data_IF_977289177278
#
_entry.id   IF_977289177278
#
_cell.length_a   1.000
_cell.length_b   1.000
_cell.length_c   1.000
_cell.angle_alpha   90.00
_cell.angle_beta   90.00
_cell.angle_gamma   90.00
#
_symmetry.space_group_name_H-M   'P 1'
#
loop_
_entity.id
_entity.type
_entity.pdbx_description
1 polymer ?
#
# COMPACT_ATOMS: atom_id res chain seq x y z
N UNK A 1 -5.90 -11.75 -22.88
CA UNK A 1 -6.04 -10.59 -23.35
C UNK A 1 -5.34 -9.56 -22.46
N UNK A 2 -6.95 -9.67 -21.31
CA UNK A 2 -6.50 -8.19 -19.96
C UNK A 2 -5.28 -8.05 -19.85
N UNK A 3 -4.13 -9.14 -19.59
CA UNK A 3 -2.69 -9.04 -19.01
C UNK A 3 -1.73 -8.97 -19.91
N UNK A 4 -1.87 -8.89 -21.58
CA UNK A 4 -1.11 -7.82 -22.34
C UNK A 4 -1.34 -6.20 -22.41
N UNK A 5 -2.98 -6.02 -21.64
CA UNK A 5 -3.41 -4.79 -21.89
C UNK A 5 -2.63 -3.53 -20.85
N UNK A 6 -2.46 -4.57 -19.79
CA UNK A 6 -2.64 -3.98 -18.36
C UNK A 6 -1.13 -3.94 -18.36
N UNK A 7 -0.13 -5.08 -18.83
CA UNK A 7 1.50 -4.87 -18.83
C UNK A 7 1.82 -3.71 -20.38
N UNK A 8 0.95 -3.40 -21.12
CA UNK A 8 1.16 -2.04 -22.03
C UNK A 8 1.24 -1.08 -21.47
N UNK A 9 0.02 -1.21 -20.72
CA UNK A 9 -0.43 0.26 -19.24
C UNK A 9 0.67 0.86 -18.89
N UNK A 10 1.81 -0.41 -17.99
CA UNK A 10 2.48 -0.02 -17.65
C UNK A 10 2.77 -0.86 -15.92
N UNK A 11 1.53 -1.10 -15.99
CA UNK A 11 1.06 -1.54 -14.63
C UNK A 11 1.34 -3.20 -14.60
N UNK A 12 2.54 -3.96 -14.08
CA UNK A 12 2.35 -5.08 -13.30
C UNK A 12 1.25 -5.81 -12.86
N UNK A 13 1.10 -6.95 -13.52
CA UNK A 13 0.15 -7.89 -12.83
C UNK A 13 0.65 -8.27 -11.92
N UNK A 14 0.13 -8.12 -10.64
CA UNK A 14 0.80 -8.85 -9.65
C UNK A 14 -0.30 -9.59 -9.61
N UNK A 15 -0.17 -11.68 -9.82
CA UNK A 15 -1.88 -12.51 -9.48
C UNK A 15 -1.82 -12.39 -7.96
N UNK A 16 -3.11 -12.47 -7.93
CA UNK A 16 -4.04 -12.61 -6.61
C UNK A 16 -3.61 -13.97 -6.07
N UNK A 17 -2.29 -14.10 -6.03
CA UNK A 17 -1.71 -15.40 -5.05
C UNK A 17 -1.27 -13.79 -4.33
N UNK A 18 -1.68 -14.17 -2.66
CA UNK A 18 -0.67 -13.79 -1.32
C UNK A 18 0.34 -12.89 -1.64
N UNK A 19 0.27 -11.61 -1.48
CA UNK A 19 1.32 -10.82 -1.58
C UNK A 19 1.98 -11.38 0.10
N UNK A 20 2.91 -12.21 -0.48
CA UNK A 20 3.96 -12.32 -0.17
C UNK A 20 4.77 -12.38 1.09
N UNK A 21 4.80 -11.87 2.25
CA UNK A 21 4.91 -10.92 2.99
C UNK A 21 6.79 -10.74 3.35
N UNK A 22 7.15 -11.29 2.81
CA UNK A 22 9.46 -11.82 2.43
C UNK A 22 9.31 -10.47 1.06
N UNK A 23 8.83 -10.77 0.40
CA UNK A 23 8.43 -9.54 -1.49
C UNK A 23 7.92 -8.31 -0.70
N UNK A 24 7.17 -7.91 0.82
CA UNK A 24 6.91 -6.23 -0.02
C UNK A 24 7.81 -5.94 1.33
N UNK A 25 8.62 -6.85 2.36
CA UNK A 25 9.60 -6.24 3.15
C UNK A 25 10.79 -6.08 2.03
N UNK A 26 11.47 -6.52 1.38
CA UNK A 26 12.56 -6.94 0.17
C UNK A 26 12.23 -5.39 -0.51
N UNK A 27 11.26 -5.31 -1.08
CA UNK A 27 10.81 -4.12 -1.21
C UNK A 27 11.05 -2.78 -0.67
N UNK A 28 10.02 -2.54 0.19
CA UNK A 28 10.50 -1.34 1.41
C UNK A 28 12.17 -1.12 1.57
N UNK A 29 12.59 -2.54 1.70
CA UNK A 29 14.26 -2.14 2.19
C UNK A 29 14.61 -1.92 0.97
N UNK A 30 14.69 -2.21 -0.22
CA UNK A 30 15.03 -1.17 -1.28
C UNK A 30 15.09 -0.16 -1.41
N UNK A 31 13.73 0.19 -1.30
CA UNK A 31 13.29 1.59 -1.81
C UNK A 31 14.21 2.64 -0.45
N UNK A 32 13.90 2.07 0.37
CA UNK A 32 14.87 2.47 2.13
C UNK A 32 16.23 3.36 1.14
N UNK A 33 16.62 2.07 0.95
CA UNK A 33 18.47 1.77 0.12
C UNK A 33 18.52 2.92 -0.84
N UNK A 34 17.65 3.25 -1.54
CA UNK A 34 17.93 3.75 -2.65
C UNK A 34 17.47 5.07 -2.29
N UNK A 35 16.45 6.01 -1.23
CA UNK A 35 16.45 6.99 -0.82
C UNK A 35 17.65 7.22 -0.01
N UNK A 36 18.20 6.39 1.08
CA UNK A 36 19.36 7.28 1.21
C UNK A 36 20.85 7.03 0.66
N UNK A 37 20.94 6.46 -0.61
CA UNK A 37 21.66 6.37 -1.67
C UNK A 37 21.55 7.97 -2.62
N UNK A 38 20.31 7.47 -2.37
CA UNK A 38 20.27 9.54 -3.35
C UNK A 38 20.11 10.48 -2.52
N UNK A 39 19.71 10.40 -1.07
CA UNK A 39 20.30 11.71 -0.32
C UNK A 39 21.41 11.73 0.27
N UNK A 40 22.14 10.74 0.48
CA UNK A 40 23.85 10.80 0.03
C UNK A 40 24.66 11.74 -0.72
N UNK A 41 24.31 11.38 -2.07
CA UNK A 41 24.52 11.76 -3.02
C UNK A 41 23.76 13.26 -3.71
N UNK A 42 22.81 13.61 -3.22
CA UNK A 42 22.21 14.89 -3.49
C UNK A 42 22.74 16.02 -2.24
N UNK A 43 23.33 15.06 -0.68
CA UNK A 43 24.21 16.11 0.13
C UNK A 43 24.59 17.01 -0.20
N UNK A 44 25.93 16.81 -1.18
CA UNK A 44 26.80 17.79 -1.32
C UNK A 44 26.16 19.09 -2.59
N UNK A 45 25.69 18.79 -2.95
CA UNK A 45 24.54 19.82 -4.18
C UNK A 45 23.22 20.22 -3.05
N UNK A 46 23.11 20.21 -2.29
CA UNK A 46 22.01 21.01 -1.31
C UNK A 46 23.09 21.62 -0.22
N UNK A 47 24.31 21.39 0.08
CA UNK A 47 24.76 22.20 1.30
C UNK A 47 25.75 23.58 0.34
N UNK A 48 26.08 23.20 -1.34
CA UNK A 48 26.95 24.05 -2.03
C UNK A 48 25.75 25.01 -1.81
N UNK A 49 24.37 25.38 -2.33
CA UNK A 49 23.11 25.81 -2.04
C UNK A 49 22.65 26.55 -1.42
N UNK A 50 22.75 25.93 0.30
CA UNK A 50 23.07 26.16 1.56
C UNK A 50 23.49 27.08 1.55
N UNK A 51 25.11 27.15 1.60
CA UNK A 51 26.52 27.72 1.84
C UNK A 51 26.04 29.58 0.64
N UNK A 52 26.04 29.09 -0.61
CA UNK A 52 25.30 30.21 -0.98
C UNK A 52 24.46 31.02 -0.47
N UNK A 53 23.20 30.09 -0.37
CA UNK A 53 22.36 30.98 0.71
C UNK A 53 22.76 31.47 1.89
N UNK A 54 23.72 31.52 2.24
CA UNK A 54 24.35 31.98 3.91
C UNK A 54 25.44 32.98 2.77
N UNK A 55 25.89 33.53 1.99
CA UNK A 55 26.31 34.30 1.60
C UNK A 55 27.75 33.94 1.19
N UNK A 56 28.42 32.41 1.42
CA UNK A 56 29.27 32.00 0.65
C UNK A 56 29.65 31.85 -0.95
N UNK A 57 29.11 33.08 -1.55
CA UNK A 57 29.25 32.43 -3.55
C UNK A 57 30.41 32.25 -3.84
N UNK A 58 31.64 31.98 -3.09
CA UNK A 58 32.45 31.51 -3.98
C UNK A 58 32.90 29.65 -3.32
N UNK A 59 32.12 29.27 -3.12
CA UNK A 59 32.29 27.69 -2.84
C UNK A 59 30.99 26.85 -3.74
N UNK A 60 31.53 26.93 -5.28
CA UNK A 60 31.11 26.18 -6.06
C UNK A 60 31.63 24.89 -5.83
N UNK A 61 30.93 23.71 -6.61
CA UNK A 61 31.63 22.74 -6.94
C UNK A 61 31.44 22.67 -8.38
N UNK A 62 32.86 21.61 -8.36
CA UNK A 62 33.72 21.99 -9.98
C UNK A 62 32.11 20.75 -10.30
N UNK A 63 32.46 21.57 -11.80
CA UNK A 63 31.50 20.72 -12.60
C UNK A 63 31.35 19.49 -12.79
N UNK A 64 32.95 18.62 -13.19
CA UNK A 64 32.97 17.58 -12.99
C UNK A 64 32.29 16.82 -12.28
N UNK A 65 32.33 17.41 -10.29
CA UNK A 65 31.71 16.85 -9.05
C UNK A 65 30.18 16.68 -8.95
N UNK A 66 29.51 17.84 -9.93
CA UNK A 66 28.07 18.11 -9.85
C UNK A 66 27.49 16.84 -10.96
N UNK A 67 27.96 16.90 -11.88
CA UNK A 67 28.07 15.95 -13.57
C UNK A 67 27.77 14.46 -12.39
N UNK A 68 29.04 13.91 -11.60
CA UNK A 68 29.85 12.45 -10.90
C UNK A 68 28.33 12.40 -10.09
N UNK A 69 28.00 13.41 -9.46
CA UNK A 69 26.69 13.28 -8.22
C UNK A 69 25.43 12.87 -8.85
N UNK A 70 25.11 14.19 -9.90
CA UNK A 70 24.22 14.13 -10.23
C UNK A 70 23.78 12.77 -11.04
N UNK A 71 24.56 12.44 -12.48
CA UNK A 71 24.19 11.26 -13.27
C UNK A 71 23.46 9.73 -12.87
N UNK A 72 24.26 9.03 -11.50
CA UNK A 72 23.59 7.96 -10.99
C UNK A 72 22.44 8.61 -10.08
N UNK A 73 22.25 9.78 -9.89
CA UNK A 73 20.42 10.07 -9.49
C UNK A 73 19.73 9.92 -10.31
N UNK A 74 20.59 10.63 -11.82
CA UNK A 74 19.07 10.62 -12.78
C UNK A 74 18.74 9.29 -13.56
N UNK A 75 20.10 9.01 -13.93
CA UNK A 75 19.79 7.29 -14.73
C UNK A 75 19.67 5.69 -13.69
N UNK A 76 20.31 6.46 -12.64
CA UNK A 76 20.14 4.72 -11.83
C UNK A 76 18.89 4.84 -11.10
N UNK A 77 19.18 5.81 -10.04
CA UNK A 77 17.75 5.83 -8.91
C UNK A 77 16.69 6.53 -9.37
N UNK A 78 16.82 7.12 -10.78
CA UNK A 78 15.54 7.74 -11.14
C UNK A 78 14.93 6.80 -11.96
N UNK A 79 15.55 5.82 -12.85
CA UNK A 79 15.31 4.71 -14.02
C UNK A 79 14.07 4.40 -14.08
N UNK A 80 13.28 4.51 -12.34
CA UNK A 80 12.15 3.64 -12.83
C UNK A 80 10.89 4.59 -12.70
N UNK A 81 11.11 6.42 -12.94
CA UNK A 81 10.19 7.17 -13.41
C UNK A 81 10.39 7.35 -14.91
N UNK A 82 11.76 7.43 -15.69
CA UNK A 82 11.59 7.22 -16.64
C UNK A 82 10.62 5.89 -17.25
N UNK A 83 11.00 4.95 -17.05
CA UNK A 83 10.21 3.34 -17.23
C UNK A 83 8.74 3.81 -17.42
N UNK A 84 8.17 4.45 -16.00
CA UNK A 84 6.74 4.70 -15.80
C UNK A 84 6.10 6.00 -16.33
N UNK A 85 6.92 7.07 -17.02
CA UNK A 85 6.88 8.06 -17.40
C UNK A 85 6.40 7.68 -19.34
N UNK A 86 7.10 6.38 -19.46
CA UNK A 86 7.35 6.17 -20.81
C UNK A 86 5.74 4.92 -21.14
N UNK A 87 5.68 4.69 -20.12
CA UNK A 87 4.70 3.67 -19.95
C UNK A 87 3.17 4.54 -20.17
N UNK A 88 3.16 5.51 -19.41
CA UNK A 88 1.78 6.22 -19.28
C UNK A 88 1.76 6.92 -20.98
N UNK A 89 2.71 7.74 -21.49
CA UNK A 89 2.72 8.03 -22.77
C UNK A 89 2.11 7.05 -23.82
N UNK A 90 2.64 5.87 -23.54
CA UNK A 90 2.70 4.69 -24.32
C UNK A 90 0.48 4.33 -24.34
N UNK A 91 0.39 4.38 -23.15
CA UNK A 91 -1.07 4.33 -22.92
C UNK A 91 -2.02 5.73 -22.89
N UNK A 92 -1.27 6.59 -23.47
CA UNK A 92 -2.01 7.82 -23.47
C UNK A 92 -2.66 8.41 -22.61
N UNK A 93 -1.80 8.32 -20.90
CA UNK A 93 -2.15 8.40 -20.47
C UNK A 93 -1.42 9.45 -19.48
N UNK A 94 -1.34 10.73 -18.58
CA UNK A 94 -0.74 11.40 -17.75
C UNK A 94 -0.38 10.79 -16.37
N UNK A 95 0.58 10.95 -16.43
CA UNK A 95 1.42 10.41 -14.60
C UNK A 95 2.00 11.57 -13.87
N UNK A 96 1.99 11.35 -12.67
CA UNK A 96 3.25 12.29 -11.82
C UNK A 96 4.81 12.29 -11.99
N UNK A 97 4.93 10.63 -12.35
CA UNK A 97 6.25 10.64 -13.19
C UNK A 97 6.80 11.00 -14.85
N UNK A 98 5.96 11.45 -15.22
CA UNK A 98 5.84 12.52 -16.26
C UNK A 98 6.36 13.97 -16.02
N UNK A 99 5.94 14.39 -15.26
CA UNK A 99 6.30 15.91 -15.10
C UNK A 99 7.78 15.61 -13.85
N UNK A 100 8.17 15.03 -13.31
CA UNK A 100 9.59 14.30 -12.99
C UNK A 100 10.17 14.69 -14.01
N UNK A 101 10.19 13.46 -14.63
CA UNK A 101 11.45 13.10 -16.17
C UNK A 101 11.31 14.26 -17.13
N UNK A 102 10.25 14.62 -17.53
CA UNK A 102 10.94 16.08 -17.93
C UNK A 102 10.61 17.19 -17.72
N UNK A 103 10.87 17.64 -16.16
CA UNK A 103 11.35 18.81 -15.61
C UNK A 103 13.71 18.51 -15.24
N UNK A 104 13.08 16.84 -14.80
CA UNK A 104 14.78 16.80 -14.20
C UNK A 104 15.19 16.47 -15.71
N UNK A 105 14.73 15.81 -16.82
CA UNK A 105 15.61 15.82 -18.10
C UNK A 105 16.09 17.13 -18.57
N UNK A 106 15.06 18.04 -18.54
CA UNK A 106 15.28 19.63 -18.99
C UNK A 106 16.47 19.88 -18.21
N UNK A 107 16.39 20.40 -16.87
CA UNK A 107 17.20 20.67 -16.03
C UNK A 107 19.11 19.96 -16.20
N UNK A 108 18.75 18.85 -16.39
CA UNK A 108 20.05 17.99 -16.43
C UNK A 108 20.82 18.04 -18.28
N UNK A 109 20.01 18.10 -18.91
CA UNK A 109 20.23 18.36 -20.24
C UNK A 109 20.74 19.98 -20.30
N UNK A 110 20.22 20.90 -19.84
CA UNK A 110 20.38 22.27 -20.32
C UNK A 110 21.81 22.76 -19.45
N UNK A 111 21.86 21.58 -18.06
CA UNK A 111 23.65 21.92 -17.68
C UNK A 111 24.16 21.24 -18.44
N UNK A 112 24.18 19.95 -19.16
CA UNK A 112 25.29 19.62 -20.13
C UNK A 112 25.52 20.74 -21.39
N UNK A 113 24.57 21.19 -22.11
CA UNK A 113 24.38 22.23 -22.98
C UNK A 113 25.68 23.28 -22.24
N UNK A 114 25.11 23.89 -21.21
CA UNK A 114 26.19 24.91 -20.85
C UNK A 114 27.51 24.54 -20.33
N UNK A 115 27.85 23.11 -19.62
CA UNK A 115 28.64 22.65 -19.67
C UNK A 115 29.70 22.74 -21.32
N UNK A 116 29.27 22.33 -21.95
CA UNK A 116 29.61 22.23 -23.73
C UNK A 116 29.93 23.58 -23.99
N UNK A 117 29.20 24.67 -24.01
CA UNK A 117 29.54 25.77 -24.61
C UNK A 117 30.14 27.06 -23.73
N UNK A 118 30.68 26.62 -22.09
CA UNK A 118 31.14 27.77 -21.64
C UNK A 118 32.16 26.79 -21.03
N UNK A 119 32.27 25.69 -20.63
CA UNK A 119 33.53 25.14 -19.97
C UNK A 119 33.60 25.37 -18.81
N UNK A 120 34.75 25.53 -18.15
CA UNK A 120 34.92 25.70 -16.57
C UNK A 120 34.04 27.73 -16.13
N UNK A 121 33.73 28.11 -17.08
CA UNK A 121 32.69 29.26 -16.70
C UNK A 121 31.39 29.15 -16.49
N UNK A 122 31.11 27.86 -16.81
CA UNK A 122 29.86 27.41 -16.08
C UNK A 122 29.66 27.19 -14.83
N UNK A 123 30.76 27.40 -13.64
CA UNK A 123 30.82 27.32 -12.93
C UNK A 123 29.50 27.83 -12.03
N UNK A 124 28.90 27.88 -11.14
CA UNK A 124 27.80 28.66 -10.28
C UNK A 124 26.43 28.69 -11.32
N UNK A 125 26.25 27.91 -12.94
CA UNK A 125 25.09 28.57 -13.47
C UNK A 125 24.71 27.00 -14.12
N UNK A 126 25.25 25.98 -13.85
CA UNK A 126 24.74 24.43 -13.80
C UNK A 126 23.51 24.13 -13.04
N UNK A 127 22.53 23.20 -13.34
CA UNK A 127 21.25 22.52 -12.70
C UNK A 127 21.05 21.38 -12.21
N UNK A 128 22.42 20.52 -12.26
CA UNK A 128 22.47 19.56 -12.14
C UNK A 128 22.03 19.00 -10.95
N UNK A 129 22.22 20.10 -9.64
CA UNK A 129 21.49 20.15 -8.43
C UNK A 129 20.04 19.92 -8.45
N UNK A 130 19.47 20.77 -8.77
CA UNK A 130 17.84 20.51 -9.35
C UNK A 130 17.25 19.56 -9.80
N UNK A 131 18.11 18.93 -10.27
CA UNK A 131 17.39 17.72 -11.44
C UNK A 131 17.40 16.46 -10.06
N UNK A 132 18.72 16.68 -9.09
CA UNK A 132 19.36 15.51 -7.90
C UNK A 132 18.03 15.67 -7.01
N UNK A 133 17.86 16.99 -6.56
CA UNK A 133 17.32 16.93 -5.21
C UNK A 133 15.81 16.89 -5.62
N UNK A 134 14.85 16.67 -6.95
CA UNK A 134 13.90 16.68 -7.44
C UNK A 134 13.69 15.21 -7.27
N UNK A 135 14.51 14.25 -7.74
CA UNK A 135 14.62 12.87 -7.43
C UNK A 135 14.26 12.35 -6.69
N UNK A 136 15.64 12.94 -5.57
CA UNK A 136 15.36 12.61 -4.52
C UNK A 136 14.48 12.86 -3.68
N UNK A 137 13.91 14.08 -3.59
CA UNK A 137 12.13 14.43 -3.00
C UNK A 137 11.43 13.04 -3.18
N UNK A 138 11.34 13.30 -4.56
CA UNK A 138 10.34 12.28 -5.05
C UNK A 138 10.36 10.41 -4.62
N UNK A 139 11.50 10.41 -4.51
CA UNK A 139 11.74 8.75 -4.10
C UNK A 139 12.21 8.74 -2.38
N UNK A 140 12.11 10.05 -1.46
CA UNK A 140 11.55 10.04 -0.11
C UNK A 140 9.74 9.92 -0.56
N UNK A 141 9.57 10.83 -0.82
CA UNK A 141 8.20 10.69 -1.00
C UNK A 141 7.24 9.25 -0.93
N UNK A 142 8.01 8.70 -2.36
CA UNK A 142 7.43 6.94 -2.53
C UNK A 142 7.76 6.42 -1.40
N UNK A 143 8.70 6.34 -0.71
CA UNK A 143 9.16 5.49 0.03
C UNK A 143 8.08 5.96 1.25
N UNK A 144 8.04 6.84 1.81
CA UNK A 144 6.89 7.38 2.70
C UNK A 144 6.10 6.61 2.83
N UNK A 145 5.14 7.01 1.18
CA UNK A 145 4.03 6.18 1.03
C UNK A 145 4.04 5.07 1.30
N UNK A 146 4.71 4.06 0.56
CA UNK A 146 5.29 2.93 0.92
C UNK A 146 5.37 2.49 2.09
N UNK A 147 5.78 2.91 3.37
CA UNK A 147 5.90 2.80 4.52
C UNK A 147 5.16 2.75 5.39
N UNK A 148 4.12 4.05 4.96
CA UNK A 148 2.89 4.55 5.61
C UNK A 148 1.87 3.39 5.28
N UNK A 149 2.05 3.50 3.94
CA UNK A 149 0.67 2.01 3.80
C UNK A 149 0.86 0.22 3.89
N UNK A 150 2.17 -0.14 4.79
CA UNK A 150 2.52 -0.77 5.28
C UNK A 150 2.17 -1.33 6.49
N UNK A 151 3.00 -0.02 7.48
CA UNK A 151 2.25 -0.30 8.69
C UNK A 151 0.88 -0.82 9.27
N UNK A 152 0.02 -0.28 8.23
CA UNK A 152 -1.47 -0.35 8.67
C UNK A 152 -1.75 -1.86 8.26
N UNK A 153 -1.36 -2.51 7.18
CA UNK A 153 -1.54 -3.97 6.22
C UNK A 153 -1.60 -4.61 7.52
N UNK A 154 -0.77 -4.63 8.72
CA UNK A 154 0.10 -5.71 9.29
C UNK A 154 -1.28 -5.78 10.77
N UNK A 155 -1.82 -4.47 10.88
CA UNK A 155 -3.16 -4.94 11.60
C UNK A 155 -4.50 -6.02 11.30
N UNK A 156 -4.40 -5.73 9.89
CA UNK A 156 -5.67 -6.86 9.40
C UNK A 156 -5.15 -8.61 9.47
N UNK A 157 -3.82 -8.33 9.40
CA UNK A 157 -3.10 -9.77 8.99
C UNK A 157 -3.39 -10.45 10.44
N UNK A 158 -3.55 -9.94 11.82
CA UNK A 158 -3.48 -10.07 12.87
C UNK A 158 -4.80 -10.75 12.78
N UNK A 159 -5.51 -10.70 12.34
CA UNK A 159 -7.31 -12.30 12.03
C UNK A 159 -6.54 -13.08 11.83
N UNK A 160 -5.61 -13.20 10.66
CA UNK A 160 -5.44 -14.02 9.51
C UNK A 160 -4.78 -15.25 10.54
N UNK A 161 -3.88 -14.74 12.07
CA UNK A 161 -3.03 -15.57 12.93
C UNK A 161 -4.24 -16.40 13.73
N UNK A 162 -4.94 -15.88 13.26
CA UNK A 162 -6.49 -16.89 13.95
C UNK A 162 -6.59 -17.98 13.42
N UNK A 163 -5.97 -18.86 12.88
CA UNK A 163 -5.80 -20.14 11.89
C UNK A 163 -4.52 -20.74 12.27
N UNK A 164 -4.83 -21.85 13.12
CA UNK A 164 -3.78 -22.85 13.61
C UNK A 164 -2.95 -23.19 12.29
N UNK A 165 -1.62 -23.46 12.45
CA UNK A 165 -0.90 -23.75 10.92
C UNK A 165 -0.83 -25.52 11.08
N UNK A 166 -1.09 -26.26 11.78
CA UNK A 166 -0.92 -27.58 11.87
C UNK A 166 -2.18 -27.90 12.11
N UNK A 167 -2.63 -28.95 11.66
CA UNK A 167 -4.09 -30.10 12.39
C UNK A 167 -3.53 -31.53 12.90
N UNK A 168 -4.27 -31.72 14.03
CA UNK A 168 -4.26 -33.36 14.17
C UNK A 168 -4.91 -34.23 13.51
N UNK A 169 -4.70 -34.98 12.86
CA UNK A 169 -5.35 -35.74 12.13
C UNK A 169 -4.77 -37.24 12.50
N UNK A 170 -6.23 -38.09 12.29
CA UNK A 170 -6.15 -39.38 12.52
C UNK A 170 -5.89 -40.28 11.25
N UNK A 171 -4.85 -41.21 11.50
CA UNK A 171 -5.12 -42.00 10.00
C UNK A 171 -5.79 -42.72 10.28
N UNK A 172 -5.82 -43.74 9.13
CA UNK A 172 -6.60 -44.90 9.12
C UNK A 172 -6.16 -46.06 9.66
N UNK A 173 -4.98 -46.00 10.17
CA UNK A 173 -4.18 -47.21 11.41
C UNK A 173 -4.47 -46.38 12.94
N UNK A 174 -5.65 -45.48 13.02
CA UNK A 174 -6.06 -44.90 14.61
C UNK A 174 -5.24 -44.49 14.85
N UNK A 175 -3.81 -43.92 14.50
CA UNK A 175 -2.35 -43.14 14.84
C UNK A 175 -2.84 -41.74 14.86
N UNK A 176 -2.45 -40.73 15.47
CA UNK A 176 -2.74 -39.39 15.56
C UNK A 176 -1.53 -38.77 15.21
N UNK A 177 -1.60 -38.02 13.54
CA UNK A 177 -0.32 -37.62 13.34
C UNK A 177 -0.70 -35.86 12.74
N UNK A 178 0.56 -35.13 13.55
CA UNK A 178 0.06 -33.42 13.06
C UNK A 178 0.49 -33.17 11.45
N UNK A 179 0.07 -32.67 11.19
CA UNK A 179 -0.04 -32.67 9.86
C UNK A 179 -0.12 -30.97 9.19
N UNK A 180 0.40 -30.69 8.49
CA UNK A 180 0.61 -29.07 8.00
C UNK A 180 -1.48 -29.12 7.15
N UNK A 181 -1.83 -27.94 7.78
CA UNK A 181 -3.19 -27.65 7.04
C UNK A 181 -3.55 -27.65 5.67
N UNK A 182 -2.12 -27.31 5.16
CA UNK A 182 -2.28 -27.69 4.03
C UNK A 182 -2.36 -28.80 3.18
N UNK A 183 -1.83 -29.78 3.98
CA UNK A 183 -1.52 -31.30 3.73
C UNK A 183 -3.10 -31.79 3.78
N UNK A 184 -3.93 -31.50 4.47
CA UNK A 184 -5.57 -32.07 5.53
C UNK A 184 -6.12 -31.94 3.75
N UNK A 185 -7.03 -33.30 3.46
CA UNK A 185 -7.80 -33.16 2.37
C UNK A 185 -9.30 -33.27 2.79
N UNK A 186 -9.93 -33.39 2.38
CA UNK A 186 -11.44 -33.65 2.36
C UNK A 186 -11.45 -34.91 2.60
N UNK A 187 -12.46 -35.26 3.46
CA UNK A 187 -13.04 -36.65 4.27
C UNK A 187 -11.52 -37.44 5.30
N UNK A 188 -10.05 -36.22 5.46
CA UNK A 188 -9.19 -36.51 6.85
C UNK A 188 -10.32 -36.51 8.08
N UNK A 189 -9.94 -37.39 8.87
CA UNK A 189 -10.77 -37.10 10.10
C UNK A 189 -9.82 -36.01 10.92
N UNK A 190 -9.95 -35.29 11.42
CA UNK A 190 -9.11 -33.65 12.42
C UNK A 190 -9.58 -34.31 13.57
N UNK A 191 -8.82 -34.19 14.72
CA UNK A 191 -8.95 -34.47 16.01
C UNK A 191 -8.67 -33.06 16.57
N UNK A 192 -9.77 -32.63 17.18
CA UNK A 192 -9.48 -31.41 18.46
C UNK A 192 -10.19 -31.35 19.85
N UNK A 193 -8.99 -31.43 20.25
CA UNK A 193 -9.19 -31.28 22.00
C UNK A 193 -9.71 -30.17 22.54
N UNK A 194 -9.96 -30.16 24.19
CA UNK A 194 -10.50 -29.44 24.97
C UNK A 194 -9.30 -27.66 24.45
N UNK A 195 -9.80 -26.95 24.69
CA UNK A 195 -8.84 -25.85 24.58
C UNK A 195 -8.05 -25.13 22.95
N UNK A 196 -8.64 -26.36 21.45
CA UNK A 196 -7.88 -25.98 20.83
C UNK A 196 -8.92 -25.81 19.64
N UNK A 197 -8.64 -24.50 18.67
CA UNK A 197 -9.25 -24.18 17.68
C UNK A 197 -9.60 -24.98 16.54
N UNK A 198 -10.52 -25.14 16.16
CA UNK A 198 -11.17 -26.19 14.78
C UNK A 198 -10.02 -25.78 14.00
N UNK A 199 -9.62 -26.34 13.20
CA UNK A 199 -8.83 -26.17 11.87
C UNK A 199 -9.49 -26.37 10.80
N UNK A 200 -10.58 -26.95 10.32
CA UNK A 200 -11.25 -27.24 9.51
C UNK A 200 -12.90 -27.03 9.31
N UNK A 201 -13.35 -26.69 8.18
CA UNK A 201 -14.92 -26.89 8.07
C UNK A 201 -15.10 -28.40 8.05
N UNK A 202 -15.93 -29.16 9.24
CA UNK A 202 -16.48 -30.64 9.18
C UNK A 202 -17.76 -31.04 9.49
N UNK A 203 -17.91 -32.22 9.85
CA UNK A 203 -18.77 -32.61 10.36
C UNK A 203 -18.39 -33.77 11.38
N UNK A 204 -18.48 -33.59 12.38
CA UNK A 204 -18.56 -34.62 13.75
C UNK A 204 -19.12 -35.71 13.66
N UNK A 205 -17.56 -36.76 13.51
CA UNK A 205 -18.37 -38.19 13.55
C UNK A 205 -17.63 -38.58 14.77
N UNK A 206 -17.37 -38.30 15.85
CA UNK A 206 -17.65 -38.53 16.86
C UNK A 206 -17.20 -37.89 18.23
N UNK A 207 -17.86 -37.83 19.25
CA UNK A 207 -17.65 -36.85 20.73
C UNK A 207 -18.60 -36.37 20.27
N UNK A 208 -18.86 -35.42 21.66
CA UNK A 208 -19.65 -34.18 22.13
C UNK A 208 -18.89 -33.33 23.02
N UNK A 209 -19.41 -31.91 22.56
CA UNK A 209 -18.30 -30.53 22.84
C UNK A 209 -18.86 -29.63 22.58
N UNK A 210 -18.86 -28.56 23.54
CA UNK A 210 -19.25 -27.08 23.30
C UNK A 210 -18.35 -26.18 22.32
N UNK A 211 -18.84 -25.34 21.59
CA UNK A 211 -18.15 -25.13 20.83
C UNK A 211 -18.32 -23.22 20.56
N UNK A 212 -17.42 -22.69 20.93
CA UNK A 212 -17.37 -21.18 20.89
C UNK A 212 -17.29 -21.00 18.91
N UNK A 213 -18.43 -20.52 18.92
CA UNK A 213 -18.54 -19.93 17.13
C UNK A 213 -18.34 -18.56 17.02
N UNK A 214 -18.98 -17.78 18.31
CA UNK A 214 -18.77 -15.92 18.44
C UNK A 214 -17.92 -15.26 17.38
N UNK A 215 -16.77 -15.66 17.50
CA UNK A 215 -16.18 -14.81 16.57
C UNK A 215 -16.54 -14.83 14.58
N UNK A 216 -17.17 -16.04 14.66
CA UNK A 216 -17.87 -16.30 13.16
C UNK A 216 -19.57 -15.73 13.02
N UNK A 217 -20.30 -16.12 13.98
CA UNK A 217 -21.74 -16.15 14.17
C UNK A 217 -21.69 -15.18 14.90
N UNK A 218 -21.42 -14.54 15.68
CA UNK A 218 -21.85 -13.13 16.35
C UNK A 218 -22.25 -13.87 17.65
N UNK A 219 -23.13 -15.12 17.90
CA UNK A 219 -23.58 -15.65 18.78
C UNK A 219 -22.81 -16.02 20.21
N UNK A 220 -23.32 -15.23 21.36
CA UNK A 220 -22.25 -15.78 22.23
C UNK A 220 -22.07 -17.04 23.08
N UNK A 221 -23.66 -17.57 23.26
CA UNK A 221 -23.65 -19.02 23.80
C UNK A 221 -23.06 -19.77 23.30
N UNK A 222 -22.31 -20.31 23.79
CA UNK A 222 -21.94 -21.79 22.94
C UNK A 222 -22.51 -22.97 22.78
N UNK A 223 -22.20 -23.43 21.66
CA UNK A 223 -23.18 -24.56 20.69
C UNK A 223 -22.56 -25.93 21.30
N UNK A 224 -23.65 -26.57 21.57
CA UNK A 224 -23.52 -28.11 22.06
C UNK A 224 -23.10 -28.70 20.45
N UNK A 225 -22.19 -29.33 20.47
CA UNK A 225 -22.32 -29.97 18.79
C UNK A 225 -21.69 -31.91 19.12
N UNK A 226 -22.49 -32.39 18.75
CA UNK A 226 -22.40 -33.53 18.99
C UNK A 226 -22.32 -34.84 17.41
N UNK A 227 -22.28 -35.72 17.60
CA UNK A 227 -22.62 -36.73 15.83
C UNK A 227 -23.35 -35.93 15.06
N UNK A 228 -23.04 -35.90 13.91
CA UNK A 228 -23.41 -34.96 12.53
C UNK A 228 -23.84 -34.25 12.76
N UNK A 229 -22.99 -33.09 13.74
CA UNK A 229 -23.45 -31.86 13.83
C UNK A 229 -22.55 -31.41 12.87
N UNK A 230 -22.32 -29.92 12.20
CA UNK A 230 -21.74 -29.07 11.46
C UNK A 230 -20.63 -28.23 12.74
N UNK A 231 -19.55 -28.36 11.95
CA UNK A 231 -18.67 -27.43 13.02
C UNK A 231 -17.83 -26.22 11.84
N UNK A 232 -17.39 -25.24 12.04
CA UNK A 232 -16.84 -24.24 11.44
C UNK A 232 -15.22 -23.73 11.66
N UNK A 233 -14.24 -24.35 11.04
CA UNK A 233 -12.82 -23.75 11.37
C UNK A 233 -12.52 -22.46 11.79
N UNK A 234 -11.81 -21.82 12.79
CA UNK A 234 -11.76 -20.70 13.58
C UNK A 234 -12.54 -21.06 14.94
N UNK A 235 -13.55 -21.98 14.95
CA UNK A 235 -14.00 -22.15 16.34
C UNK A 235 -13.52 -22.55 17.34
N UNK A 236 -13.68 -22.27 18.67
CA UNK A 236 -12.94 -22.75 19.31
C UNK A 236 -14.15 -24.09 20.12
N UNK A 237 -13.28 -25.36 20.42
CA UNK A 237 -13.51 -26.10 21.25
C UNK A 237 -13.10 -25.67 23.03
N UNK A 238 -14.08 -25.86 23.91
CA UNK A 238 -14.15 -25.47 24.96
C UNK A 238 -14.49 -26.51 25.61
N UNK A 239 -14.62 -27.82 25.50
CA UNK A 239 -14.60 -29.30 26.41
C UNK A 239 -14.97 -30.18 25.30
N UNK A 240 -14.83 -31.65 26.10
CA UNK A 240 -14.75 -33.05 25.22
C UNK A 240 -13.81 -32.59 23.79
N UNK A 241 -13.81 -33.93 23.25
CA UNK A 241 -12.95 -34.61 22.21
C UNK A 241 -13.53 -34.32 20.99
N UNK A 242 -13.04 -34.13 19.88
CA UNK A 242 -14.30 -33.74 19.00
C UNK A 242 -13.14 -34.76 17.37
N UNK A 243 -14.01 -35.42 17.32
CA UNK A 243 -13.16 -36.14 15.80
C UNK A 243 -14.05 -35.70 14.36
N UNK A 244 -13.49 -34.99 13.34
CA UNK A 244 -14.11 -34.21 12.80
C UNK A 244 -13.86 -34.21 11.33
N UNK A 245 -14.66 -35.05 10.45
CA UNK A 245 -14.44 -35.31 9.09
C UNK A 245 -14.54 -34.27 8.78
N UNK A 246 -13.48 -33.75 7.92
CA UNK A 246 -12.99 -32.67 6.61
C UNK A 246 -14.52 -32.75 5.73
N UNK A 247 -15.10 -31.19 5.25
CA UNK A 247 -16.13 -31.27 4.15
C UNK A 247 -15.32 -30.50 3.51
N UNK A 248 -14.72 -29.29 4.26
CA UNK A 248 -13.80 -28.09 2.89
C UNK A 248 -12.43 -27.68 3.56
N UNK A 249 -11.48 -27.00 3.13
CA UNK A 249 -10.13 -27.19 2.60
C UNK A 249 -9.75 -26.05 2.32
N UNK A 250 -9.35 -25.39 3.00
CA UNK A 250 -8.18 -24.20 2.58
C UNK A 250 -9.03 -22.69 1.85
N UNK A 251 -9.16 -22.78 0.43
CA UNK A 251 -9.75 -21.78 -0.02
C UNK A 251 -11.33 -21.66 -0.38
N UNK A 252 -11.85 -23.27 0.01
CA UNK A 252 -13.40 -23.48 -0.14
C UNK A 252 -14.35 -23.26 1.50
N UNK A 253 -13.31 -22.56 2.45
CA UNK A 253 -13.52 -22.83 3.92
C UNK A 253 -14.15 -21.38 3.77
N UNK A 254 -15.39 -21.51 5.22
CA UNK A 254 -16.45 -20.23 5.64
C UNK A 254 -15.47 -19.33 6.12
N UNK A 255 -14.09 -19.64 6.61
CA UNK A 255 -13.38 -18.49 7.31
C UNK A 255 -12.37 -17.94 5.83
N UNK A 256 -12.27 -19.10 4.88
CA UNK A 256 -11.52 -18.28 3.77
C UNK A 256 -12.37 -17.30 2.79
N UNK A 257 -13.86 -18.21 2.75
CA UNK A 257 -14.71 -17.41 1.98
C UNK A 257 -14.73 -15.39 2.48
N UNK A 258 -14.53 -15.63 4.19
CA UNK A 258 -14.93 -14.58 4.73
C UNK A 258 -13.46 -13.75 4.71
N UNK A 259 -12.47 -14.33 4.35
CA UNK A 259 -11.12 -13.59 4.46
C UNK A 259 -11.14 -12.77 2.58
N UNK A 260 -11.40 -13.46 1.77
CA UNK A 260 -11.80 -13.42 0.24
C UNK A 260 -12.85 -11.94 0.48
N UNK A 261 -13.75 -12.26 1.14
CA UNK A 261 -14.79 -10.94 0.93
C UNK A 261 -14.32 -9.92 1.92
N UNK A 262 -13.62 -10.33 3.05
CA UNK A 262 -12.87 -8.74 3.38
C UNK A 262 -11.47 -7.94 2.32
N UNK A 263 -10.51 -8.99 1.90
CA UNK A 263 -9.46 -8.87 0.89
C UNK A 263 -10.20 -8.03 -0.25
N UNK A 264 -11.36 -8.37 -1.14
CA UNK A 264 -12.12 -8.27 -2.09
C UNK A 264 -12.84 -6.99 -1.86
N UNK A 265 -13.00 -6.54 -0.58
CA UNK A 265 -13.88 -5.34 0.03
C UNK A 265 -12.56 -4.16 -0.25
N UNK A 266 -11.31 -4.72 0.73
CA UNK A 266 -10.18 -4.20 0.77
C UNK A 266 -9.77 -3.44 -0.38
N UNK A 267 -9.60 -4.00 -1.20
CA UNK A 267 -8.99 -3.62 -3.00
C UNK A 267 -10.05 -2.29 -3.61
N UNK A 268 -11.22 -2.18 -3.13
CA UNK A 268 -11.48 -1.18 -3.30
C UNK A 268 -11.17 0.23 -3.35
N UNK A 269 -10.67 1.06 -4.44
CA UNK A 269 -10.67 2.76 -4.32
C UNK A 269 -11.55 3.22 -3.65
N UNK A 270 -11.11 4.05 -2.41
CA UNK A 270 -11.92 4.84 -2.05
C UNK A 270 -12.31 6.49 -2.77
N UNK A 271 -13.54 6.74 -2.45
CA UNK A 271 -14.29 7.60 -3.59
C UNK A 271 -13.04 9.34 -3.56
N UNK A 272 -12.69 9.62 -2.24
CA UNK A 272 -11.35 9.88 -2.29
C UNK A 272 -10.25 10.42 -3.22
N UNK A 273 -9.89 8.96 -3.23
CA UNK A 273 -8.71 8.59 -4.23
C UNK A 273 -9.14 8.60 -5.57
N UNK A 274 -10.24 8.12 -6.13
CA UNK A 274 -10.70 8.34 -7.07
C UNK A 274 -11.06 9.94 -7.34
N UNK A 275 -11.37 10.72 -6.95
CA UNK A 275 -11.36 11.99 -6.86
C UNK A 275 -9.52 12.98 -7.61
N UNK A 276 -8.65 12.36 -6.81
CA UNK A 276 -7.47 12.78 -6.48
C UNK A 276 -6.93 12.32 -7.83
N UNK A 277 -6.96 10.81 -8.28
CA UNK A 277 -6.59 10.67 -9.77
C UNK A 277 -7.81 11.35 -10.73
N UNK A 278 -8.57 11.64 -10.46
CA UNK A 278 -9.35 12.37 -11.76
C UNK A 278 -9.18 13.56 -11.79
N UNK A 279 -8.73 14.19 -10.61
CA UNK A 279 -7.65 15.68 -10.61
C UNK A 279 -6.63 15.53 -11.29
N UNK A 280 -5.90 14.21 -10.88
CA UNK A 280 -4.32 14.25 -11.73
C UNK A 280 -4.29 14.25 -13.48
N UNK A 281 -5.28 13.66 -13.58
CA UNK A 281 -5.69 13.51 -15.36
C UNK A 281 -5.72 15.00 -15.84
N UNK A 282 -6.60 15.80 -14.99
CA UNK A 282 -6.52 16.82 -15.71
C UNK A 282 -5.64 18.15 -15.27
N UNK A 283 -4.93 17.92 -13.89
CA UNK A 283 -4.10 18.88 -13.68
C UNK A 283 -2.81 18.78 -14.20
N UNK A 284 -2.32 17.61 -14.73
CA UNK A 284 -0.82 17.24 -15.41
C UNK A 284 -0.78 17.67 -16.74
N UNK A 285 -2.07 17.86 -17.59
CA UNK A 285 -2.04 18.49 -18.63
C UNK A 285 -2.30 20.08 -19.08
N UNK A 286 -3.01 20.44 -17.94
CA UNK A 286 -3.00 21.77 -17.61
C UNK A 286 -1.42 22.40 -17.46
N UNK A 287 -0.76 21.48 -15.97
CA UNK A 287 0.74 22.04 -15.80
C UNK A 287 1.51 22.20 -16.96
N UNK A 288 1.36 21.33 -18.00
CA UNK A 288 2.23 21.49 -19.24
C UNK A 288 1.80 21.86 -20.20
N UNK A 289 0.84 22.73 -20.09
CA UNK A 289 0.22 23.70 -21.17
C UNK A 289 1.15 25.43 -20.24
N UNK A 290 0.94 25.31 -19.21
CA UNK A 290 1.73 26.54 -18.44
C UNK A 290 2.85 26.63 -18.70
N UNK A 291 3.53 25.36 -18.25
CA UNK A 291 4.89 25.44 -18.26
C UNK A 291 5.51 25.40 -20.34
N UNK A 292 4.45 25.01 -20.95
CA UNK A 292 4.92 25.62 -22.04
C UNK A 292 4.13 26.92 -22.33
N UNK A 293 3.54 27.69 -21.93
CA UNK A 293 2.95 29.10 -22.31
C UNK A 293 4.29 30.07 -21.73
N UNK A 294 4.85 29.80 -20.30
CA UNK A 294 5.99 30.24 -19.75
C UNK A 294 6.72 30.30 -20.34
N UNK A 295 7.28 29.03 -20.85
CA UNK A 295 8.39 28.93 -21.97
C UNK A 295 8.08 30.43 -23.42
N UNK A 296 6.95 29.65 -23.68
CA UNK A 296 7.21 30.55 -25.16
C UNK A 296 7.09 32.35 -24.66
N UNK A 297 6.58 32.48 -23.59
CA UNK A 297 6.09 33.76 -23.12
C UNK A 297 6.89 34.42 -22.99
N UNK A 298 8.11 33.71 -22.14
CA UNK A 298 9.39 34.42 -21.83
C UNK A 298 10.49 34.31 -22.76
N UNK A 299 10.45 33.77 -23.55
CA UNK A 299 11.31 33.06 -24.89
C UNK A 299 11.02 34.73 -25.59
N UNK A 300 9.91 35.01 -25.96
CA UNK A 300 8.99 35.60 -26.82
C UNK A 300 9.56 37.46 -26.36
N UNK A 301 9.81 37.78 -25.05
CA UNK A 301 10.04 38.82 -24.79
C UNK A 301 10.95 39.13 -24.16
N UNK A 302 12.28 38.50 -24.03
CA UNK A 302 13.75 38.52 -23.95
C UNK A 302 14.63 37.99 -24.77
N UNK A 303 13.97 37.09 -25.38
CA UNK A 303 14.86 36.63 -26.44
C UNK A 303 15.82 35.42 -25.72
N UNK A 304 15.61 35.48 -24.55
CA UNK A 304 16.82 34.56 -23.80
C UNK A 304 16.15 33.10 -23.61
N UNK A 305 16.92 32.34 -23.79
CA UNK A 305 16.72 30.59 -23.89
C UNK A 305 16.67 29.99 -22.28
N UNK A 306 17.49 30.90 -21.63
CA UNK A 306 18.05 30.04 -20.19
C UNK A 306 16.95 30.61 -19.24
N UNK A 307 16.67 32.00 -19.72
CA UNK A 307 15.18 32.45 -18.74
C UNK A 307 14.19 32.23 -18.92
N UNK A 308 13.59 31.13 -20.16
CA UNK A 308 12.75 30.52 -20.16
C UNK A 308 12.47 29.16 -20.28
N UNK A 309 13.91 28.64 -20.24
CA UNK A 309 13.63 27.18 -19.54
C UNK A 309 13.58 27.20 -18.02
N UNK A 310 14.06 28.33 -17.70
CA UNK A 310 14.37 27.78 -16.16
C UNK A 310 13.23 28.34 -15.42
N UNK A 311 12.10 29.38 -16.14
CA UNK A 311 10.81 29.71 -15.84
C UNK A 311 9.98 28.48 -16.10
N UNK A 312 9.67 27.68 -16.81
CA UNK A 312 9.38 26.35 -17.64
C UNK A 312 9.71 25.33 -16.43
N UNK A 313 10.50 25.12 -15.87
CA UNK A 313 11.22 23.78 -15.47
C UNK A 313 10.73 24.57 -14.05
N UNK A 314 10.91 25.54 -13.61
CA UNK A 314 10.36 25.93 -12.18
C UNK A 314 8.96 25.53 -11.93
N UNK A 315 7.70 25.81 -13.07
CA UNK A 315 6.38 25.69 -12.97
C UNK A 315 6.44 23.87 -13.06
N UNK A 316 7.22 23.24 -13.51
CA UNK A 316 6.79 21.83 -13.60
C UNK A 316 7.36 21.44 -12.22
N UNK A 317 8.29 21.61 -11.58
CA UNK A 317 8.75 21.43 -10.29
C UNK A 317 7.91 21.71 -9.23
N UNK A 318 7.70 22.93 -9.27
CA UNK A 318 6.94 23.44 -7.85
C UNK A 318 5.60 22.71 -8.22
N UNK A 319 4.99 22.22 -9.60
CA UNK A 319 3.79 21.85 -9.44
C UNK A 319 3.55 19.97 -9.25
N UNK A 320 4.67 19.88 -8.60
CA UNK A 320 4.66 18.07 -8.53
C UNK A 320 3.76 17.82 -6.81
N UNK A 321 2.19 17.29 -7.13
CA UNK A 321 1.60 16.79 -6.15
C UNK A 321 2.13 15.99 -5.57
N UNK A 322 2.96 15.85 -4.88
CA UNK A 322 3.84 14.74 -4.53
C UNK A 322 3.21 14.46 -2.96
N UNK A 323 2.81 15.52 -2.29
CA UNK A 323 1.80 15.78 -0.69
C UNK A 323 0.43 15.44 -1.06
N UNK A 324 -0.03 15.13 -2.49
CA UNK A 324 -1.50 14.94 -2.48
C UNK A 324 -2.02 13.68 -2.43
N UNK A 325 -1.36 12.33 -3.23
CA UNK A 325 -1.17 11.46 -3.25
C UNK A 325 -0.74 10.38 -1.70
N UNK A 326 -0.41 11.26 -0.37
CA UNK A 326 -0.06 11.01 0.20
C UNK A 326 -0.90 11.13 1.48
N UNK A 327 -1.85 12.73 1.55
CA UNK A 327 -2.53 13.22 2.65
C UNK A 327 -4.03 12.43 1.81
N UNK A 328 -4.81 11.44 1.30
CA UNK A 328 -5.72 10.19 1.79
C UNK A 328 -5.33 9.38 2.44
N UNK A 329 -4.39 8.46 2.04
CA UNK A 329 -3.82 7.48 2.78
C UNK A 329 -3.34 7.62 4.53
N UNK A 330 -2.30 8.97 4.22
CA UNK A 330 -2.57 9.09 5.52
C UNK A 330 -3.67 9.08 6.68
N UNK A 331 -4.62 9.91 5.94
CA UNK A 331 -5.74 10.74 7.04
C UNK A 331 -6.17 9.15 7.74
N UNK A 332 -6.68 8.66 6.26
CA UNK A 332 -7.66 7.05 6.57
C UNK A 332 -6.94 6.30 7.44
N UNK A 333 -5.38 6.22 7.55
CA UNK A 333 -4.79 5.22 8.12
C UNK A 333 -4.71 5.55 9.65
N UNK A 334 -4.55 7.15 10.01
CA UNK A 334 -4.22 7.14 10.73
C UNK A 334 -6.05 7.72 11.85
N UNK A 335 -7.13 7.92 10.87
CA UNK A 335 -8.57 7.97 10.98
C UNK A 335 -8.56 6.67 11.86
N UNK A 336 -8.27 5.31 11.17
CA UNK A 336 -8.95 4.04 11.25
C UNK A 336 -8.22 3.32 12.77
N UNK A 337 -6.52 3.97 13.39
CA UNK A 337 -5.86 3.82 13.73
C UNK A 337 -6.77 4.44 14.95
N UNK A 338 -7.40 5.90 15.10
CA UNK A 338 -7.50 6.03 16.38
C UNK A 338 -8.63 6.13 16.57
N UNK A 339 -10.12 5.07 15.58
CA UNK A 339 -11.23 4.14 15.96
C UNK A 339 -10.89 3.02 16.39
N UNK A 340 -9.37 2.50 16.03
CA UNK A 340 -9.05 1.20 16.55
C UNK A 340 -8.84 1.26 18.40
N UNK A 341 -8.07 2.45 18.18
CA UNK A 341 -8.40 2.99 19.98
C UNK A 341 -9.13 3.43 20.68
N UNK A 342 -9.99 3.37 19.95
CA UNK A 342 -11.63 3.50 20.94
C UNK A 342 -12.65 2.30 20.55
N UNK A 343 -11.85 1.20 19.86
CA UNK A 343 -13.12 -0.07 19.84
C UNK A 343 -13.73 0.16 18.82
N UNK A 344 -13.47 0.94 17.70
CA UNK A 344 -14.03 0.75 16.42
C UNK A 344 -13.46 0.10 15.44
N UNK A 345 -13.57 -1.10 15.13
CA UNK A 345 -13.59 -1.94 13.91
C UNK A 345 -13.82 -0.96 12.73
N UNK A 346 -12.95 -0.44 11.86
CA UNK A 346 -13.39 -0.09 11.03
C UNK A 346 -12.94 -1.17 9.42
N UNK A 347 -13.97 -1.47 8.81
CA UNK A 347 -13.72 -2.84 7.69
C UNK A 347 -12.86 -2.39 6.27
N UNK A 348 -13.87 -0.86 5.47
CA UNK A 348 -13.62 -0.69 4.65
C UNK A 348 -13.39 0.94 5.12
N UNK A 349 -12.77 1.37 4.00
CA UNK A 349 -12.41 3.10 4.44
C UNK A 349 -12.98 3.68 3.28
N UNK A 350 -14.01 3.03 2.36
CA UNK A 350 -15.34 3.92 2.24
C UNK A 350 -16.18 3.95 3.50
N UNK A 351 -16.36 2.94 4.30
CA UNK A 351 -17.35 3.05 5.48
C UNK A 351 -16.92 4.41 6.14
N UNK A 352 -15.72 4.61 6.31
CA UNK A 352 -15.10 5.99 7.16
C UNK A 352 -15.76 7.46 6.45
N UNK A 353 -15.56 7.40 5.12
CA UNK A 353 -16.29 8.25 4.06
C UNK A 353 -17.34 8.39 4.46
N UNK A 354 -18.61 7.36 4.01
CA UNK A 354 -19.91 7.42 4.46
C UNK A 354 -19.94 7.59 5.65
N UNK A 355 -19.84 6.70 6.65
CA UNK A 355 -19.93 7.62 8.09
C UNK A 355 -20.09 9.14 8.39
N UNK A 356 -19.15 9.61 8.05
CA UNK A 356 -19.43 11.25 7.90
C UNK A 356 -20.93 11.67 7.42
N UNK A 357 -21.14 11.20 6.51
CA UNK A 357 -22.80 11.76 5.97
C UNK A 357 -24.03 11.12 6.44
N UNK A 358 -24.05 10.22 7.31
CA UNK A 358 -24.67 9.45 8.27
C UNK A 358 -25.60 10.42 9.06
N UNK A 359 -27.04 10.60 8.51
CA UNK A 359 -27.93 11.48 9.33
C UNK A 359 -28.81 10.66 10.49
N UNK A 360 -28.90 9.13 10.23
CA UNK A 360 -29.84 8.46 11.02
C UNK A 360 -28.96 7.11 11.10
N UNK A 361 -29.27 6.69 12.36
CA UNK A 361 -28.82 5.10 13.09
C UNK A 361 -29.72 4.65 13.37
N UNK A 362 -29.82 3.54 12.99
CA UNK A 362 -30.99 2.90 13.16
C UNK A 362 -30.30 1.30 14.17
N UNK A 363 -30.55 0.93 15.72
CA UNK A 363 -30.06 0.31 15.59
C UNK A 363 -30.51 -1.09 16.07
N UNK A 364 -30.21 -2.30 15.94
CA UNK A 364 -31.14 -3.58 16.41
C UNK A 364 -31.24 -3.84 17.65
N UNK A 365 -32.38 -4.51 18.43
CA UNK A 365 -32.56 -4.12 20.04
C UNK A 365 -31.38 -5.41 20.41
N UNK A 366 -31.71 -6.56 19.94
CA UNK A 366 -30.74 -7.90 20.58
C UNK A 366 -29.33 -7.87 20.37
N UNK A 367 -28.61 -7.45 21.56
CA UNK A 367 -26.92 -7.89 21.21
C UNK A 367 -26.39 -6.50 20.55
N UNK A 368 -26.80 -5.33 20.10
CA UNK A 368 -26.80 -4.41 19.91
C UNK A 368 -27.29 -3.25 21.29
N UNK A 369 -28.50 -3.22 21.83
CA UNK A 369 -28.61 -2.18 22.60
C UNK A 369 -29.12 -3.03 23.98
N UNK A 370 -29.23 -4.59 23.84
CA UNK A 370 -29.10 -5.54 25.05
C UNK A 370 -27.78 -6.54 25.36
N UNK A 371 -27.87 -7.15 26.56
CA UNK A 371 -26.55 -7.47 26.73
C UNK A 371 -26.74 -8.79 26.39
N UNK A 372 -27.16 -9.26 25.13
CA UNK A 372 -27.61 -10.43 24.70
C UNK A 372 -27.62 -11.84 25.98
N UNK A 373 -27.74 -11.40 27.08
CA UNK A 373 -27.97 -12.16 28.22
C UNK A 373 -29.47 -12.26 28.67
N UNK A 374 -30.15 -13.31 28.83
CA UNK A 374 -31.43 -13.40 29.41
C UNK A 374 -30.84 -13.84 30.52
N UNK A 375 -31.40 -12.89 31.57
CA UNK A 375 -31.65 -12.37 33.16
C UNK A 375 -33.24 -12.94 33.78
N UNK A 376 -33.45 -13.74 34.46
CA UNK A 376 -34.48 -13.72 34.80
C UNK A 376 -34.91 -12.14 36.27
N UNK A 377 -35.70 -11.41 35.49
CA UNK A 377 -36.13 -10.45 36.10
C UNK A 377 -37.13 -10.45 37.48
N UNK A 378 -38.03 -11.34 37.45
CA UNK A 378 -39.18 -11.18 38.36
C UNK A 378 -40.01 -12.92 38.56
N UNK A 379 -40.31 -13.66 39.61
CA UNK A 379 -41.09 -14.92 39.34
C UNK A 379 -42.09 -14.34 40.53
N UNK A 380 -43.28 -14.47 39.64
CA UNK A 380 -44.93 -14.59 40.35
C UNK A 380 -45.43 -16.00 40.93
#
# INVERSE_FOLDING_TARGET
>A
QLVNAVNRAGYGLVPVAEENVDQSEVKLRRDRRDVIAASLLTLPLVAQMLLQFMGYNELHLLPAIEVLLATPIQFVLGLRFYRAALNALRSRSTNMDVLVVLGTTAAYVYSWYLLITLGEEAEGQLFFEASAVVITLVLLGKYLEAKAKRATSEAVRALMSLRPETALVKTATGVLEERPIAAVRVGDVVVCRPGDRVAVDGRVVQGEAEVDESLITGESVPQLKSQGDSVTGGSININGVLEIETLTVGDDSTLQTIVRLVESAQLGKTRVQNLVDRITVWFVPLVLILAGITLAGRFLLYGDLEVALLAAVSVLVIACPCALGLATPTAIMTGTGAAARAGILIRDVSTLEEAQVLKRIVFDKTGTLTLGQPRVRQVT
#
